data_IF_223322087670
#
_entry.id   IF_223322087670
#
_cell.length_a   1.000
_cell.length_b   1.000
_cell.length_c   1.000
_cell.angle_alpha   90.00
_cell.angle_beta   90.00
_cell.angle_gamma   90.00
#
_symmetry.space_group_name_H-M   'P 1'
#
loop_
_entity.id
_entity.type
_entity.pdbx_description
1 polymer ?
#
# COMPACT_ATOMS: atom_id res chain seq x y z
N UNK A 1 33.84 -9.35 -9.42
CA UNK A 1 33.64 -9.60 -8.16
C UNK A 1 32.29 -9.91 -7.80
N UNK A 2 31.83 -11.26 -7.89
CA UNK A 2 30.57 -11.98 -7.86
C UNK A 2 29.68 -11.22 -6.74
N UNK A 3 29.03 -10.44 -6.73
CA UNK A 3 27.52 -10.18 -6.47
C UNK A 3 26.60 -11.41 -6.18
N UNK A 4 26.90 -12.49 -5.65
CA UNK A 4 26.27 -13.55 -4.91
C UNK A 4 24.95 -12.82 -3.95
N UNK A 5 24.25 -12.16 -4.38
CA UNK A 5 23.28 -11.01 -3.94
C UNK A 5 22.49 -12.37 -2.78
N UNK A 6 22.32 -12.22 -1.78
CA UNK A 6 21.45 -12.94 -0.59
C UNK A 6 20.23 -12.86 -1.21
N UNK A 7 19.37 -11.63 -1.95
CA UNK A 7 18.43 -11.52 -2.36
C UNK A 7 18.32 -12.80 -3.57
N UNK A 8 19.10 -12.77 -4.12
CA UNK A 8 18.92 -13.91 -5.37
C UNK A 8 18.53 -15.51 -5.14
N UNK A 9 19.14 -15.46 -3.42
CA UNK A 9 18.73 -17.00 -2.75
C UNK A 9 17.40 -16.78 -2.03
N UNK A 10 17.28 -15.48 -1.42
CA UNK A 10 15.83 -15.13 -1.20
C UNK A 10 14.46 -15.06 -2.03
N UNK A 11 14.95 -15.16 -3.49
CA UNK A 11 13.93 -15.29 -4.22
C UNK A 11 13.61 -16.52 -4.62
N UNK A 12 14.96 -17.44 -4.71
CA UNK A 12 14.85 -18.98 -4.51
C UNK A 12 13.89 -19.88 -4.00
N UNK A 13 14.12 -18.67 -2.36
CA UNK A 13 13.18 -19.40 -1.50
C UNK A 13 11.72 -19.10 -1.52
N UNK A 14 11.62 -17.94 -1.65
CA UNK A 14 10.20 -17.67 -2.14
C UNK A 14 9.76 -18.26 -3.16
N UNK A 15 10.16 -18.31 -4.15
CA UNK A 15 9.39 -18.79 -5.72
C UNK A 15 9.79 -20.74 -4.68
N UNK A 16 9.78 -21.68 -3.77
CA UNK A 16 9.91 -22.69 -3.42
C UNK A 16 8.51 -22.83 -2.16
N UNK A 17 8.53 -21.62 -1.93
CA UNK A 17 6.85 -22.09 -0.71
C UNK A 17 5.82 -21.49 -1.44
N UNK A 18 4.74 -21.86 -0.90
CA UNK A 18 3.13 -21.72 -1.36
C UNK A 18 3.04 -20.16 -0.55
N UNK A 19 2.23 -19.48 -1.71
CA UNK A 19 1.81 -17.94 -1.55
C UNK A 19 0.98 -17.96 -0.21
N UNK A 20 0.39 -18.78 0.08
CA UNK A 20 -0.21 -18.82 1.58
C UNK A 20 1.06 -18.46 2.81
N UNK A 21 1.78 -19.49 2.51
CA UNK A 21 2.92 -19.42 3.88
C UNK A 21 3.44 -18.03 4.03
N UNK A 22 4.07 -17.80 2.61
CA UNK A 22 4.66 -16.20 2.29
C UNK A 22 3.83 -15.14 3.06
N UNK A 23 2.18 -14.96 2.44
CA UNK A 23 1.52 -14.37 3.15
C UNK A 23 1.20 -14.28 4.69
N UNK A 24 1.67 -15.69 5.40
CA UNK A 24 1.34 -15.87 6.85
C UNK A 24 2.30 -15.25 7.29
N UNK A 25 3.79 -14.86 6.74
CA UNK A 25 4.82 -14.44 6.90
C UNK A 25 5.06 -12.88 7.10
N UNK A 26 4.57 -12.57 5.87
CA UNK A 26 4.40 -11.10 5.75
C UNK A 26 3.73 -10.25 6.67
N UNK A 27 4.05 -8.63 6.98
CA UNK A 27 3.00 -8.34 7.31
C UNK A 27 1.56 -8.17 7.52
N UNK A 28 1.22 -7.92 8.58
CA UNK A 28 -0.57 -8.12 8.55
C UNK A 28 -1.29 -6.79 8.66
N UNK A 29 -2.11 -6.12 8.26
CA UNK A 29 -2.91 -5.25 8.11
C UNK A 29 -2.89 -4.18 9.51
N UNK A 30 -3.60 -5.61 10.14
CA UNK A 30 -4.03 -5.68 11.89
C UNK A 30 -3.18 -5.30 12.45
N UNK A 31 -1.86 -5.97 12.75
CA UNK A 31 -0.62 -4.94 13.07
C UNK A 31 -0.12 -3.40 12.77
N UNK A 32 -0.43 -3.22 11.19
CA UNK A 32 -0.12 -2.31 11.00
C UNK A 32 -0.64 -0.86 10.96
N UNK A 33 -2.15 -0.92 10.89
CA UNK A 33 -3.16 -0.05 11.02
C UNK A 33 -3.29 0.50 12.11
N UNK A 34 -2.88 1.50 13.42
CA UNK A 34 -2.85 2.14 14.19
C UNK A 34 -4.02 2.53 14.26
N UNK A 35 -4.59 3.53 13.17
CA UNK A 35 -5.71 4.35 13.20
C UNK A 35 -6.06 4.88 11.90
N UNK A 36 -7.23 4.75 11.39
CA UNK A 36 -7.87 4.84 9.45
C UNK A 36 -9.47 6.21 9.95
N UNK A 37 -9.12 7.10 9.55
CA UNK A 37 -10.43 7.33 8.99
C UNK A 37 -10.74 7.64 7.82
N UNK A 38 -11.87 7.91 7.06
CA UNK A 38 -12.18 8.06 5.41
C UNK A 38 -13.53 8.73 5.63
N UNK A 39 -13.43 10.21 5.46
CA UNK A 39 -14.46 11.05 5.24
C UNK A 39 -14.82 11.46 6.61
N UNK A 40 -14.39 11.51 7.87
CA UNK A 40 -14.64 12.02 9.45
C UNK A 40 -15.43 10.38 9.91
N UNK A 41 -15.51 9.12 9.29
CA UNK A 41 -16.01 8.03 10.02
C UNK A 41 -14.88 7.11 9.83
N UNK A 42 -14.99 6.62 10.98
CA UNK A 42 -14.05 5.52 11.48
C UNK A 42 -13.93 4.02 10.20
N UNK A 43 -12.46 4.03 9.73
CA UNK A 43 -12.38 2.32 9.32
C UNK A 43 -11.46 1.60 9.84
N UNK A 44 -11.28 -0.01 9.35
CA UNK A 44 -10.52 -0.58 10.40
C UNK A 44 -9.88 -1.45 8.95
N UNK A 45 -9.09 -2.46 9.33
CA UNK A 45 -8.15 -3.54 8.84
C UNK A 45 -9.17 -4.29 7.84
N UNK A 46 -10.51 -4.40 8.27
CA UNK A 46 -11.71 -4.63 7.26
C UNK A 46 -11.52 -3.76 6.14
N UNK A 47 -11.03 -2.76 5.62
CA UNK A 47 -11.79 -1.95 4.76
C UNK A 47 -10.56 -2.08 3.85
N UNK A 48 -9.54 -2.82 3.64
CA UNK A 48 -8.26 -3.33 3.35
C UNK A 48 -8.68 -4.95 2.32
N UNK A 49 -8.23 -4.57 1.35
CA UNK A 49 -9.05 -5.86 0.37
C UNK A 49 -6.76 -6.64 0.49
N UNK A 50 -6.28 -7.57 0.18
CA UNK A 50 -5.11 -8.19 0.67
C UNK A 50 -4.65 -8.80 -0.55
N UNK A 51 -3.57 -8.47 -1.36
CA UNK A 51 -2.72 -9.41 -2.14
C UNK A 51 -1.46 -9.48 -2.03
N UNK A 52 -0.97 -10.65 -2.27
CA UNK A 52 0.47 -10.75 -2.48
C UNK A 52 1.36 -10.07 -3.49
N UNK A 53 2.65 -9.58 -3.60
CA UNK A 53 3.39 -9.28 -4.17
C UNK A 53 4.93 -10.05 -4.01
N UNK A 54 5.52 -10.95 -5.19
CA UNK A 54 6.70 -11.13 -4.72
C UNK A 54 7.95 -10.67 -4.14
N UNK A 55 7.74 -9.39 -4.48
CA UNK A 55 8.66 -8.21 -4.35
C UNK A 55 8.68 -7.19 -2.87
N UNK A 56 7.44 -7.16 -2.80
CA UNK A 56 7.07 -6.32 -1.44
C UNK A 56 6.46 -6.88 -0.74
N UNK A 57 5.87 -8.11 -0.74
CA UNK A 57 5.22 -9.11 0.03
C UNK A 57 3.65 -8.46 0.27
N UNK A 58 3.13 -8.63 1.60
CA UNK A 58 1.70 -8.29 1.55
C UNK A 58 1.70 -6.99 1.17
N UNK A 59 0.49 -6.48 -0.02
CA UNK A 59 -0.19 -5.10 -0.43
C UNK A 59 -1.50 -5.38 0.61
N UNK A 60 -1.74 -4.43 0.54
CA UNK A 60 -3.14 -3.81 1.28
C UNK A 60 -4.01 -2.86 0.64
N UNK A 61 -4.87 -2.49 -0.39
CA UNK A 61 -5.92 -1.51 -1.10
C UNK A 61 -7.19 -0.88 0.09
N UNK A 62 -7.39 -0.23 0.05
CA UNK A 62 -8.34 0.64 1.23
C UNK A 62 -9.33 0.63 0.01
N UNK A 63 -10.24 0.24 0.46
CA UNK A 63 -12.03 0.81 0.14
C UNK A 63 -12.87 0.86 0.62
N UNK A 64 -13.94 1.49 -0.22
CA UNK A 64 -15.03 2.00 0.65
C UNK A 64 -16.34 1.33 0.84
N UNK A 65 -17.18 1.27 1.62
CA UNK A 65 -18.06 0.30 1.68
C UNK A 65 -19.17 0.73 1.10
N UNK A 66 -19.44 1.57 0.47
CA UNK A 66 -19.84 1.98 -0.78
C UNK A 66 -19.51 1.22 -2.38
N UNK A 67 -17.88 1.23 -2.60
CA UNK A 67 -17.44 0.39 -3.52
C UNK A 67 -17.57 -1.12 -3.82
N UNK A 68 -17.53 -1.70 -2.11
CA UNK A 68 -18.05 -3.07 -1.99
C UNK A 68 -19.27 -3.36 -1.94
N UNK A 69 -20.17 -2.00 -2.16
CA UNK A 69 -21.69 -2.61 -2.96
C UNK A 69 -21.90 -2.85 -3.95
N UNK A 70 -20.79 -2.41 -4.51
CA UNK A 70 -21.01 -2.31 -6.10
C UNK A 70 -21.40 -0.93 -6.29
N UNK A 71 -22.06 0.46 -4.91
CA UNK A 71 -22.18 1.33 -5.69
C UNK A 71 -21.39 2.11 -6.18
N UNK A 72 -20.82 2.64 -7.14
CA UNK A 72 -20.34 3.52 -8.22
C UNK A 72 -20.66 5.17 -7.90
N UNK A 73 -21.38 5.18 -7.21
CA UNK A 73 -22.23 6.70 -6.78
C UNK A 73 -21.00 7.16 -6.55
N UNK A 74 -20.63 8.56 -6.99
CA UNK A 74 -19.26 8.96 -6.82
C UNK A 74 -19.01 9.21 -5.37
N UNK A 75 -18.17 8.69 -4.21
CA UNK A 75 -17.88 9.10 -2.66
C UNK A 75 -17.31 10.52 -3.17
N UNK A 76 -18.59 10.68 -2.19
CA UNK A 76 -19.01 12.22 -1.99
C UNK A 76 -17.88 12.98 -1.35
N UNK A 77 -16.39 12.92 -1.39
CA UNK A 77 -15.57 13.49 -0.79
C UNK A 77 -15.16 15.18 -0.81
N UNK A 78 -15.73 15.71 0.12
CA UNK A 78 -15.35 16.90 0.49
C UNK A 78 -13.65 17.43 -0.08
N UNK A 79 -13.37 18.29 -0.35
CA UNK A 79 -12.04 19.06 -0.32
C UNK A 79 -11.44 19.20 1.57
N UNK A 80 -10.56 18.58 1.56
CA UNK A 80 -9.54 19.19 2.84
C UNK A 80 -8.84 17.79 3.41
N UNK A 81 -8.03 17.83 4.22
CA UNK A 81 -7.23 17.02 4.67
C UNK A 81 -8.38 16.22 5.80
N UNK A 82 -9.08 16.56 6.35
CA UNK A 82 -10.04 15.85 7.17
C UNK A 82 -11.01 15.02 6.79
N UNK A 83 -11.05 14.97 5.45
CA UNK A 83 -12.37 14.43 4.74
C UNK A 83 -11.99 13.65 3.72
N UNK A 84 -10.95 13.55 3.26
CA UNK A 84 -9.84 11.92 2.65
C UNK A 84 -10.06 11.25 3.79
N UNK A 85 -8.67 9.97 3.22
CA UNK A 85 -7.84 9.05 4.07
C UNK A 85 -7.03 9.61 4.43
N UNK A 86 -7.25 9.12 6.28
CA UNK A 86 -6.39 9.21 7.06
C UNK A 86 -6.01 8.44 7.69
N UNK A 87 -4.42 8.07 7.70
CA UNK A 87 -3.81 7.19 8.46
C UNK A 87 -2.59 7.12 9.04
N UNK A 88 -3.08 6.20 10.25
CA UNK A 88 -1.37 6.11 11.52
C UNK A 88 -1.13 4.68 11.10
N UNK A 89 -0.08 4.83 10.57
CA UNK A 89 0.65 3.43 9.90
C UNK A 89 1.39 3.27 11.21
N UNK A 90 1.63 1.60 11.72
CA UNK A 90 2.68 0.96 12.28
C UNK A 90 3.89 0.19 10.69
N UNK A 91 5.33 0.90 10.85
CA UNK A 91 6.18 0.29 9.74
C UNK A 91 6.48 -0.96 10.31
N UNK A 92 6.53 -1.73 11.70
CA UNK A 92 6.84 -2.58 12.20
C UNK A 92 8.57 -2.74 12.21
N UNK A 93 9.35 -1.77 11.92
CA UNK A 93 10.72 -1.44 11.81
C UNK A 93 11.48 -2.50 12.37
N UNK A 94 11.34 -3.17 13.86
CA UNK A 94 12.06 -4.22 14.21
C UNK A 94 11.61 -5.26 13.87
N UNK A 95 10.87 -6.31 12.50
CA UNK A 95 10.57 -7.33 11.68
C UNK A 95 11.06 -7.17 10.43
N UNK A 96 12.04 -5.86 10.12
CA UNK A 96 12.60 -6.32 9.17
C UNK A 96 13.80 -7.09 8.81
N UNK A 97 13.86 -7.85 7.56
CA UNK A 97 15.10 -8.42 7.36
C UNK A 97 16.69 -7.62 7.39
N UNK A 98 17.56 -7.58 7.68
CA UNK A 98 18.81 -7.70 7.96
C UNK A 98 19.54 -6.89 6.61
N UNK A 99 18.78 -7.46 5.55
CA UNK A 99 18.75 -6.91 4.66
C UNK A 99 18.00 -5.89 3.58
N UNK A 100 17.09 -5.35 4.40
CA UNK A 100 16.23 -4.34 3.80
C UNK A 100 17.29 -2.90 3.92
N UNK A 101 17.55 -1.95 2.85
CA UNK A 101 18.02 -1.34 2.92
C UNK A 101 17.27 0.19 3.23
N UNK A 102 15.75 0.16 3.31
CA UNK A 102 15.16 1.03 3.47
C UNK A 102 13.73 1.21 4.36
N UNK A 103 13.47 2.01 5.08
CA UNK A 103 12.24 1.62 6.00
C UNK A 103 11.19 2.83 5.28
N UNK A 104 9.87 2.24 5.39
CA UNK A 104 8.57 2.90 4.91
C UNK A 104 7.98 2.64 4.28
N UNK A 105 6.73 3.14 3.96
CA UNK A 105 5.64 2.51 2.88
C UNK A 105 5.68 3.04 1.45
N UNK A 106 5.18 1.43 0.58
CA UNK A 106 5.06 2.53 -0.73
C UNK A 106 3.65 2.32 -0.85
N UNK A 107 3.48 3.99 -1.02
CA UNK A 107 1.65 4.26 -1.78
C UNK A 107 1.80 3.87 -3.01
N UNK A 108 0.57 3.62 -3.74
CA UNK A 108 -0.10 3.60 -5.00
C UNK A 108 -1.10 4.04 -4.77
N UNK A 109 -1.60 4.87 -6.02
CA UNK A 109 -3.17 5.20 -6.21
C UNK A 109 -3.46 5.09 -7.76
N UNK A 110 -4.48 3.85 -7.72
CA UNK A 110 -4.78 3.54 -8.93
C UNK A 110 -6.46 3.42 -9.32
N UNK A 111 -7.25 2.85 -10.06
CA UNK A 111 -8.57 2.92 -10.50
C UNK A 111 -8.60 1.62 -9.81
N UNK A 112 -9.81 1.34 -9.68
CA UNK A 112 -10.38 0.59 -8.85
C UNK A 112 -10.40 -1.24 -9.22
N UNK A 113 -11.00 -1.21 -10.35
CA UNK A 113 -10.77 -2.46 -11.54
C UNK A 113 -9.55 -2.80 -12.45
N UNK A 114 -8.01 -1.69 -11.60
CA UNK A 114 -7.42 -2.32 -12.72
C UNK A 114 -5.93 -2.76 -11.83
N UNK A 115 -5.24 -3.85 -12.32
CA UNK A 115 -4.50 -4.63 -11.68
C UNK A 115 -2.94 -3.41 -11.26
N UNK A 116 -2.59 -3.41 -9.97
CA UNK A 116 -1.94 -3.07 -9.24
C UNK A 116 -0.06 -3.81 -9.51
N UNK A 117 0.30 -3.02 -10.10
CA UNK A 117 1.93 -2.71 -10.39
C UNK A 117 2.78 -2.26 -9.27
N UNK A 118 2.83 -2.84 -8.09
CA UNK A 118 3.76 -1.76 -7.28
C UNK A 118 5.49 -1.10 -7.65
N UNK A 119 5.44 -1.61 -8.72
CA UNK A 119 7.06 -0.63 -9.51
C UNK A 119 6.81 0.25 -10.34
N UNK A 120 5.35 0.48 -10.97
CA UNK A 120 5.32 1.56 -11.65
C UNK A 120 4.65 2.90 -10.82
N UNK A 121 5.62 3.16 -10.04
CA UNK A 121 6.25 4.39 -9.44
C UNK A 121 4.91 4.95 -8.21
N UNK A 122 4.79 3.98 -7.29
CA UNK A 122 4.56 4.55 -5.96
C UNK A 122 5.57 5.28 -5.43
N UNK A 123 4.53 6.17 -4.75
CA UNK A 123 5.49 6.98 -3.76
C UNK A 123 5.72 6.56 -2.46
N UNK A 124 7.03 6.23 -1.60
CA UNK A 124 7.51 6.26 -1.08
C UNK A 124 7.58 6.92 0.37
N UNK A 125 6.67 6.44 1.36
CA UNK A 125 6.39 7.52 2.89
C UNK A 125 7.46 6.64 3.50
N UNK A 126 8.29 7.96 4.39
CA UNK A 126 9.34 7.70 5.43
C UNK A 126 8.50 7.43 6.55
N UNK A 127 8.93 6.59 7.59
CA UNK A 127 8.13 6.61 8.62
C UNK A 127 8.90 8.14 9.80
N UNK A 128 8.08 8.24 10.82
CA UNK A 128 8.08 8.97 11.73
C UNK A 128 7.97 10.97 11.28
N UNK A 129 7.26 10.86 10.52
CA UNK A 129 7.03 12.19 9.70
C UNK A 129 5.44 11.99 8.89
N UNK A 130 4.24 12.88 9.34
CA UNK A 130 3.27 13.32 8.84
C UNK A 130 3.20 13.79 6.81
N UNK A 131 2.64 12.45 6.36
CA UNK A 131 3.31 12.85 4.62
C UNK A 131 1.66 13.12 4.23
N UNK A 132 1.39 14.36 3.76
CA UNK A 132 0.51 15.01 3.06
C UNK A 132 -0.20 14.85 1.31
N UNK A 133 -1.06 14.06 0.81
CA UNK A 133 -0.87 13.71 -0.65
C UNK A 133 -2.29 14.06 -0.97
N UNK A 134 -1.97 15.17 -2.02
CA UNK A 134 -3.43 15.49 -2.19
C UNK A 134 -3.63 15.30 -3.93
N UNK A 135 -4.98 14.38 -4.31
CA UNK A 135 -4.82 14.03 -5.51
C UNK A 135 -5.75 14.99 -6.53
N UNK A 136 -5.85 14.98 -7.83
CA UNK A 136 -6.97 15.88 -8.61
C UNK A 136 -7.00 14.61 -9.54
N UNK A 137 -7.74 14.24 -10.09
CA UNK A 137 -8.28 13.13 -10.77
C UNK A 137 -8.05 14.35 -12.24
N UNK A 138 -7.97 14.13 -13.19
CA UNK A 138 -7.22 14.66 -14.78
C UNK A 138 -8.03 13.72 -15.64
N UNK A 139 -8.90 14.31 -16.42
CA UNK A 139 -9.06 13.69 -17.56
C UNK A 139 -8.88 13.78 -18.93
N UNK A 140 -7.62 13.77 -19.59
CA UNK A 140 -7.72 13.49 -20.27
C UNK A 140 -6.56 14.86 -21.13
N UNK A 141 -4.86 14.52 -20.22
CA UNK A 141 -4.62 15.20 -21.04
C UNK A 141 -2.89 14.61 -20.52
N UNK A 142 -1.83 14.71 -21.85
CA UNK A 142 -0.45 13.88 -21.45
C UNK A 142 -0.01 15.64 -20.97
N UNK A 143 0.37 15.72 -19.60
CA UNK A 143 1.64 16.55 -19.24
C UNK A 143 3.11 16.14 -19.20
N UNK A 144 3.39 16.56 -20.02
CA UNK A 144 4.95 16.92 -20.67
C UNK A 144 5.61 18.14 -19.55
N UNK A 145 5.63 18.01 -18.27
CA UNK A 145 6.62 19.07 -17.48
C UNK A 145 7.88 18.96 -17.88
N UNK A 146 8.77 19.86 -19.00
CA UNK A 146 9.70 20.28 -19.39
C UNK A 146 10.45 20.79 -18.19
#
# INVERSE_FOLDING_TARGET
>A
MPEHSIYADLEKLALNLSDLRLQDMGHQIEDMVISCTFNTVECSAENFTHFYNYRYGNCFTFTTNDEKNGDNTGIGVQAGQTHGLVLEMNVQSGEYMAVTESAGLLLLVHEPDRVVYPDDGGLVISPGFATNVALQKVRGQCVILV
#
